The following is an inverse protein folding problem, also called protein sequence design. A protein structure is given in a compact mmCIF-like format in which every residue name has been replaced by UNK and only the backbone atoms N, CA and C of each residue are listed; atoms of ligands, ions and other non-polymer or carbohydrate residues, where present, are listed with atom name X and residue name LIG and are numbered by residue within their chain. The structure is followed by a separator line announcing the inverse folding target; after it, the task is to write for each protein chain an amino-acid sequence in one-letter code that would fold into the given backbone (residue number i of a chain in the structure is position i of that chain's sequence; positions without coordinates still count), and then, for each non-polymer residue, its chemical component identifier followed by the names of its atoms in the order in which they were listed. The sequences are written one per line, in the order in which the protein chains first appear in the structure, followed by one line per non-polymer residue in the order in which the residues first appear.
data_IF_352524238305
#
_entry.id   IF_352524238305
#
_cell.length_a   1.000
_cell.length_b   1.000
_cell.length_c   1.000
_cell.angle_alpha   90.00
_cell.angle_beta   90.00
_cell.angle_gamma   90.00
#
_symmetry.space_group_name_H-M   'P 1'
#
loop_
_entity.id
_entity.type
_entity.pdbx_description
1 polymer ?
#
# COMPACT_ATOMS: atom_id res chain seq x y z
N UNK A 1 4.33 32.57 -16.14
CA UNK A 1 4.75 32.31 -17.82
C UNK A 1 4.33 30.86 -18.12
N UNK A 2 3.16 30.64 -18.65
CA UNK A 2 2.35 28.95 -19.19
C UNK A 2 3.48 28.65 -20.39
N UNK A 3 4.67 28.02 -20.44
CA UNK A 3 5.10 28.15 -21.62
C UNK A 3 5.11 27.04 -22.31
N UNK A 4 3.95 27.13 -23.28
CA UNK A 4 3.01 25.87 -24.04
C UNK A 4 3.80 25.34 -25.16
N UNK A 5 4.74 24.80 -24.48
CA UNK A 5 5.94 23.83 -25.29
C UNK A 5 5.17 22.56 -25.28
N UNK A 6 4.25 22.53 -26.80
CA UNK A 6 3.74 21.27 -26.71
C UNK A 6 4.55 20.08 -26.81
N UNK A 7 5.51 19.98 -27.24
CA UNK A 7 6.82 18.73 -26.98
C UNK A 7 7.06 18.05 -25.86
N UNK A 8 7.59 18.99 -24.99
CA UNK A 8 7.45 18.86 -23.62
C UNK A 8 6.41 17.92 -22.80
N UNK A 9 5.22 19.12 -23.20
CA UNK A 9 3.88 18.35 -22.66
C UNK A 9 3.88 17.05 -22.66
N UNK A 10 4.22 16.58 -23.80
CA UNK A 10 3.93 15.22 -24.72
C UNK A 10 4.57 14.37 -24.35
N UNK A 11 5.91 14.43 -23.95
CA UNK A 11 6.96 13.86 -23.43
C UNK A 11 6.67 13.97 -22.28
N UNK A 12 6.28 14.63 -21.47
CA UNK A 12 6.20 14.49 -20.21
C UNK A 12 4.75 13.60 -19.50
N UNK A 13 3.88 13.17 -20.40
CA UNK A 13 3.17 12.65 -19.88
C UNK A 13 3.15 11.04 -20.91
N UNK A 14 4.26 10.84 -21.84
CA UNK A 14 4.55 9.86 -22.13
C UNK A 14 5.70 9.12 -20.89
N UNK A 15 6.34 10.03 -20.65
CA UNK A 15 7.31 9.52 -19.32
C UNK A 15 6.60 9.18 -18.32
N UNK A 16 5.62 10.11 -17.67
CA UNK A 16 4.64 9.32 -17.02
C UNK A 16 4.02 8.22 -16.67
N UNK A 17 2.75 8.11 -18.00
CA UNK A 17 2.73 6.95 -18.13
C UNK A 17 3.24 5.58 -18.02
N UNK A 18 5.05 5.99 -18.83
CA UNK A 18 5.89 4.46 -18.53
C UNK A 18 6.07 4.37 -17.14
N UNK A 19 6.53 5.45 -16.50
CA UNK A 19 6.46 5.42 -15.20
C UNK A 19 5.15 4.58 -14.35
N UNK A 20 3.57 5.06 -14.99
CA UNK A 20 3.10 4.19 -14.26
C UNK A 20 2.81 2.60 -14.43
N UNK A 21 3.24 2.58 -15.84
CA UNK A 21 3.06 1.18 -16.42
C UNK A 21 4.30 -0.06 -15.44
N UNK A 22 5.24 0.43 -15.78
CA UNK A 22 6.44 0.05 -14.87
C UNK A 22 5.86 -0.30 -13.36
N UNK A 23 5.29 0.65 -12.73
CA UNK A 23 4.95 0.96 -10.94
C UNK A 23 3.75 -0.60 -11.01
N UNK A 24 2.76 -0.46 -11.93
CA UNK A 24 1.72 -1.05 -11.96
C UNK A 24 1.84 -2.26 -12.68
N UNK A 25 2.69 -3.00 -13.18
CA UNK A 25 2.80 -4.26 -13.81
C UNK A 25 3.18 -5.29 -13.02
N UNK A 26 3.75 -5.23 -11.53
CA UNK A 26 3.74 -5.95 -10.70
C UNK A 26 2.19 -6.29 -9.64
N UNK A 27 1.45 -5.04 -9.56
CA UNK A 27 0.49 -5.15 -9.62
C UNK A 27 -0.68 -6.29 -10.02
N UNK A 28 -0.77 -5.95 -11.14
CA UNK A 28 -1.14 -6.75 -12.45
C UNK A 28 -0.96 -8.12 -11.83
N UNK A 29 0.64 -8.47 -12.09
CA UNK A 29 0.96 -9.94 -12.11
C UNK A 29 0.27 -10.86 -10.09
N UNK A 30 0.42 -9.67 -9.44
CA UNK A 30 -0.18 -10.15 -8.40
C UNK A 30 -1.71 -10.46 -8.22
N UNK A 31 -2.53 -9.62 -8.99
CA UNK A 31 -3.46 -9.36 -9.85
C UNK A 31 -4.08 -11.07 -10.32
N UNK A 32 -3.77 -11.39 -11.45
CA UNK A 32 -3.50 -12.48 -12.01
C UNK A 32 -3.30 -13.71 -11.45
N UNK A 33 -2.31 -13.88 -10.36
CA UNK A 33 -2.31 -14.69 -9.06
C UNK A 33 -3.14 -14.77 -8.45
N UNK A 34 -3.63 -14.43 -7.93
CA UNK A 34 -5.18 -14.27 -7.15
C UNK A 34 -6.20 -14.64 -7.75
N UNK A 35 -5.97 -14.89 -9.41
CA UNK A 35 -7.27 -15.61 -10.13
C UNK A 35 -7.32 -16.69 -10.21
N UNK A 36 -5.64 -17.21 -10.13
CA UNK A 36 -5.07 -18.66 -10.61
C UNK A 36 -5.47 -19.71 -9.54
N UNK A 37 -5.44 -20.68 -10.37
CA UNK A 37 -5.24 -22.11 -9.18
C UNK A 37 -4.31 -22.31 -8.79
N UNK A 38 -3.81 -22.79 -7.28
CA UNK A 38 -3.03 -23.02 -7.10
C UNK A 38 -2.19 -23.96 -7.73
N UNK A 39 -2.32 -24.75 -8.25
CA UNK A 39 -1.06 -25.24 -9.50
C UNK A 39 -0.84 -23.99 -10.34
N UNK A 40 -1.82 -23.99 -10.72
CA UNK A 40 -1.09 -22.72 -12.56
C UNK A 40 -0.26 -21.77 -11.46
N UNK A 41 -0.50 -21.31 -10.14
CA UNK A 41 0.58 -20.37 -9.42
C UNK A 41 2.39 -21.01 -9.76
N UNK A 42 2.23 -22.20 -9.23
CA UNK A 42 3.35 -22.55 -9.20
C UNK A 42 3.69 -23.48 -10.95
N UNK A 43 3.30 -23.62 -11.40
CA UNK A 43 3.51 -24.46 -12.61
C UNK A 43 4.64 -22.63 -13.40
N UNK A 44 5.88 -22.99 -14.34
CA UNK A 44 6.68 -22.12 -14.68
C UNK A 44 7.07 -22.62 -16.27
N UNK A 45 6.30 -21.39 -16.79
CA UNK A 45 6.13 -20.14 -16.69
C UNK A 45 4.74 -20.07 -16.52
N UNK A 46 4.66 -19.17 -15.14
CA UNK A 46 3.41 -18.63 -14.59
C UNK A 46 2.31 -17.74 -16.20
N UNK A 47 1.05 -18.04 -15.83
CA UNK A 47 0.33 -17.53 -16.65
C UNK A 47 -0.09 -16.15 -16.48
N UNK A 48 0.18 -14.98 -17.55
CA UNK A 48 -0.09 -13.70 -17.20
C UNK A 48 -1.69 -13.12 -17.85
N UNK A 49 -2.62 -14.15 -17.71
CA UNK A 49 -4.10 -13.87 -18.00
C UNK A 49 -4.73 -14.74 -17.31
N UNK A 50 -5.69 -13.97 -16.56
CA UNK A 50 -6.37 -13.82 -15.19
C UNK A 50 -7.38 -14.82 -15.26
N UNK A 51 -7.54 -15.80 -14.33
CA UNK A 51 -8.28 -17.47 -14.40
C UNK A 51 -9.49 -16.93 -13.76
N UNK A 52 -10.04 -17.75 -13.72
CA UNK A 52 -11.52 -17.96 -12.82
C UNK A 52 -12.22 -17.89 -11.72
N UNK A 53 -10.99 -17.88 -10.92
CA UNK A 53 -10.79 -18.69 -9.11
C UNK A 53 -10.95 -17.30 -8.64
N UNK A 54 -10.98 -16.09 -8.69
CA UNK A 54 -10.68 -14.98 -8.30
C UNK A 54 -11.90 -14.96 -6.68
N UNK A 55 -13.03 -15.15 -7.07
CA UNK A 55 -13.99 -15.08 -5.92
C UNK A 55 -13.79 -16.21 -4.94
N UNK A 56 -13.10 -17.55 -5.34
CA UNK A 56 -13.61 -18.68 -4.45
C UNK A 56 -12.21 -18.78 -3.76
N UNK A 57 -11.26 -18.01 -4.18
CA UNK A 57 -9.67 -17.72 -3.65
C UNK A 57 -10.20 -16.88 -2.59
N UNK A 58 -10.61 -15.24 -3.10
CA UNK A 58 -11.02 -14.06 -1.92
C UNK A 58 -11.62 -15.17 -0.31
N UNK A 59 -12.76 -15.84 -0.92
CA UNK A 59 -13.93 -16.20 -0.03
C UNK A 59 -12.91 -17.38 0.49
N UNK A 60 -11.94 -17.87 0.17
CA UNK A 60 -11.23 -19.16 0.89
C UNK A 60 -10.27 -18.68 1.97
N UNK A 61 -9.83 -17.35 1.44
CA UNK A 61 -8.44 -16.52 2.26
C UNK A 61 -9.34 -16.08 3.38
N UNK A 62 -11.01 -15.22 3.31
CA UNK A 62 -11.57 -14.56 3.51
C UNK A 62 -11.54 -15.22 5.71
N UNK A 63 -12.14 -16.57 5.06
CA UNK A 63 -12.73 -18.06 6.14
C UNK A 63 -11.62 -18.24 6.75
N UNK A 64 -10.62 -19.18 5.59
CA UNK A 64 -9.47 -20.25 6.66
C UNK A 64 -7.82 -19.66 6.45
N UNK A 65 -7.57 -18.13 5.87
CA UNK A 65 -6.55 -17.77 6.01
C UNK A 65 -6.08 -17.93 4.74
N UNK A 66 -4.49 -17.07 4.45
CA UNK A 66 -3.35 -17.43 3.29
C UNK A 66 -2.58 -18.39 3.43
N UNK A 67 -2.59 -19.35 4.40
CA UNK A 67 -1.98 -20.65 4.47
C UNK A 67 -2.33 -21.63 5.63
N UNK A 68 -1.53 -23.03 5.97
CA UNK A 68 -2.28 -24.20 6.72
C UNK A 68 -2.79 -23.96 7.57
N UNK A 69 -1.97 -23.21 8.46
CA UNK A 69 -2.28 -22.96 10.35
C UNK A 69 -2.66 -21.46 10.48
N UNK A 70 -2.93 -20.90 9.43
CA UNK A 70 -3.03 -19.02 9.80
C UNK A 70 -4.68 -18.90 10.13
N UNK A 71 -4.81 -17.85 10.86
CA UNK A 71 -5.63 -17.10 11.32
C UNK A 71 -6.84 -16.69 10.23
N UNK A 72 -7.68 -16.62 10.06
CA UNK A 72 -8.73 -15.49 9.18
C UNK A 72 -8.20 -14.48 9.16
N UNK A 73 -8.03 -14.27 7.74
CA UNK A 73 -7.78 -12.79 6.58
C UNK A 73 -8.53 -12.01 7.36
N UNK A 74 -9.68 -11.68 7.61
CA UNK A 74 -10.69 -11.10 8.50
C UNK A 74 -9.51 -10.28 9.74
N UNK A 75 -9.57 -11.28 10.66
CA UNK A 75 -8.72 -11.03 11.93
C UNK A 75 -7.74 -10.27 11.57
N UNK A 76 -6.86 -10.91 10.49
CA UNK A 76 -5.43 -9.95 10.44
C UNK A 76 -5.30 -8.60 9.86
N UNK A 77 -6.62 -8.57 8.91
CA UNK A 77 -6.98 -6.91 9.06
C UNK A 77 -7.12 -6.13 9.85
N UNK A 78 -8.03 -6.75 10.77
CA UNK A 78 -8.43 -6.00 12.11
C UNK A 78 -7.39 -5.83 12.76
N UNK A 79 -6.71 -6.79 13.24
CA UNK A 79 -5.50 -6.22 13.76
C UNK A 79 -4.76 -5.11 13.13
N UNK A 80 -4.05 -5.51 12.10
CA UNK A 80 -3.75 -4.30 10.90
C UNK A 80 -4.40 -2.91 11.13
N UNK A 81 -5.62 -2.90 11.28
CA UNK A 81 -6.24 -1.93 10.92
C UNK A 81 -6.42 -0.94 12.33
N UNK A 82 -6.64 -1.77 13.88
CA UNK A 82 -6.30 -1.05 15.23
C UNK A 82 -4.99 -1.07 15.37
N UNK A 83 -4.14 -1.45 14.85
CA UNK A 83 -3.01 -1.23 15.01
C UNK A 83 -2.31 -0.43 14.58
N UNK A 84 -2.65 0.38 13.15
CA UNK A 84 -2.11 1.33 12.29
C UNK A 84 -3.11 2.41 12.75
N UNK A 85 -4.56 2.58 13.12
CA UNK A 85 -5.07 3.63 13.10
C UNK A 85 -4.76 3.93 14.78
N UNK A 86 -4.50 2.96 15.82
CA UNK A 86 -3.81 3.44 17.28
C UNK A 86 -2.77 4.26 17.15
N UNK A 87 -1.90 4.11 16.45
CA UNK A 87 -0.29 4.08 16.00
C UNK A 87 -0.44 5.95 15.39
N UNK A 88 -1.24 5.90 14.39
CA UNK A 88 -1.34 7.31 13.57
C UNK A 88 -2.21 8.04 14.51
N UNK A 89 -3.38 7.54 15.39
CA UNK A 89 -3.97 8.64 16.33
C UNK A 89 -2.82 9.16 17.73
N UNK A 90 -2.54 8.13 18.62
CA UNK A 90 -1.56 8.59 18.94
C UNK A 90 -0.27 9.29 18.57
N UNK A 91 0.33 9.28 17.43
CA UNK A 91 1.68 10.31 17.11
C UNK A 91 0.95 11.31 16.56
N UNK A 92 -0.04 11.45 15.81
CA UNK A 92 -0.28 12.78 15.29
C UNK A 92 -0.76 13.51 16.80
N UNK A 93 -1.55 13.06 17.82
CA UNK A 93 -1.63 13.57 19.26
C UNK A 93 -0.35 14.42 20.03
N UNK A 94 0.82 12.90 19.91
CA UNK A 94 1.88 13.82 20.78
C UNK A 94 2.96 14.70 19.81
N UNK A 95 2.25 14.55 18.81
CA UNK A 95 3.02 14.96 17.77
C UNK A 95 2.65 17.01 17.46
N UNK A 96 1.21 17.28 17.71
CA UNK A 96 0.37 18.70 17.91
C UNK A 96 0.92 18.52 19.65
N UNK A 97 0.53 17.88 20.60
CA UNK A 97 0.39 18.46 21.62
C UNK A 97 2.44 18.99 21.98
N UNK A 98 3.17 18.45 21.28
CA UNK A 98 4.90 18.59 21.26
C UNK A 98 4.93 20.03 20.42
N UNK A 99 4.59 19.97 19.04
CA UNK A 99 4.51 21.16 18.60
C UNK A 99 3.82 22.40 19.00
N UNK A 100 2.91 22.28 19.48
CA UNK A 100 2.26 23.13 20.74
C UNK A 100 2.82 23.68 21.58
N UNK A 101 3.62 23.12 22.40
CA UNK A 101 4.45 23.46 23.61
C UNK A 101 5.50 23.93 23.09
N UNK A 102 6.50 23.64 22.07
CA UNK A 102 7.55 24.27 21.75
C UNK A 102 7.35 26.06 21.10
N UNK A 103 6.24 26.10 20.75
CA UNK A 103 5.77 27.14 19.99
C UNK A 103 5.35 28.23 21.12
N UNK A 104 4.64 27.96 22.04
CA UNK A 104 4.23 28.38 23.35
C UNK A 104 4.73 28.62 24.30
N UNK A 105 6.01 27.65 24.51
CA UNK A 105 6.36 27.82 25.92
C UNK A 105 7.98 27.88 26.05
N UNK A 106 8.61 28.53 26.86
CA UNK A 106 9.75 29.02 26.91
C UNK A 106 10.58 28.15 27.71
N UNK A 107 11.14 27.22 27.37
CA UNK A 107 12.15 26.17 28.01
C UNK A 107 13.87 26.80 28.37
N UNK A 108 14.05 26.29 29.34
CA UNK A 108 15.21 26.90 30.06
C UNK A 108 16.32 26.05 29.56
N UNK A 109 15.91 24.48 28.45
CA UNK A 109 16.63 23.73 27.71
C UNK A 109 16.61 23.12 26.57
N UNK A 110 15.86 24.68 25.68
CA UNK A 110 15.42 24.39 24.87
C UNK A 110 16.27 24.37 23.38
N UNK A 111 17.75 24.96 23.83
CA UNK A 111 18.71 24.89 22.74
C UNK A 111 19.42 23.44 22.87
N UNK A 112 19.03 22.84 23.60
CA UNK A 112 20.24 21.30 23.73
C UNK A 112 19.17 20.29 22.90
N UNK A 113 17.79 20.17 22.89
CA UNK A 113 17.28 19.42 22.12
C UNK A 113 16.39 19.50 20.98
N UNK A 114 16.94 20.75 20.35
CA UNK A 114 16.99 21.24 18.69
C UNK A 114 17.69 21.78 18.99
#
# INVERSE_FOLDING_TARGET
MIENRRGLTIFSHTMLILGIAVILFPLYVAFVAATLDSKAVFDTPMTLIPGGHLLENMKFIWVNGVGANSAPFWLMMLNSFIMAFGITVGKITVSMLSAFAIVWFRFPLRNLFF
#
